data_IF_143390425423
#
_entry.id   IF_143390425423
#
_cell.length_a   1.000
_cell.length_b   1.000
_cell.length_c   1.000
_cell.angle_alpha   90.00
_cell.angle_beta   90.00
_cell.angle_gamma   90.00
#
_symmetry.space_group_name_H-M   'P 1'
#
loop_
_entity.id
_entity.type
_entity.pdbx_description
1 polymer ?
#
# COMPACT_ATOMS: atom_id res chain seq x y z
N UNK A 1 15.32 5.48 -7.36
CA UNK A 1 16.04 3.70 -7.33
C UNK A 1 17.02 3.45 -8.09
N UNK A 2 18.08 2.75 -7.37
CA UNK A 2 19.17 2.21 -8.38
C UNK A 2 18.97 2.11 -9.82
N UNK A 3 18.38 1.55 -9.64
CA UNK A 3 18.05 0.48 -11.03
C UNK A 3 16.94 0.97 -12.24
N UNK A 4 17.51 1.21 -13.19
CA UNK A 4 16.26 1.88 -14.32
C UNK A 4 15.39 1.12 -14.65
N UNK A 5 15.09 -0.50 -14.85
CA UNK A 5 14.53 -1.15 -15.02
C UNK A 5 13.62 -1.06 -13.74
N UNK A 6 13.52 -0.88 -12.65
CA UNK A 6 12.59 -0.69 -11.63
C UNK A 6 11.77 0.46 -11.57
N UNK A 7 12.85 1.76 -11.96
CA UNK A 7 11.73 2.92 -11.69
C UNK A 7 10.60 2.64 -12.67
N UNK A 8 10.91 2.22 -14.55
CA UNK A 8 10.21 2.10 -15.40
C UNK A 8 8.97 0.94 -14.77
N UNK A 9 9.11 0.17 -14.42
CA UNK A 9 8.22 -1.03 -14.07
C UNK A 9 7.54 0.00 -12.63
N UNK A 10 8.10 0.77 -11.94
CA UNK A 10 7.21 1.08 -10.86
C UNK A 10 6.08 2.52 -11.32
N UNK A 11 6.59 3.17 -12.19
CA UNK A 11 5.83 4.40 -13.19
C UNK A 11 4.77 3.12 -14.25
N UNK A 12 5.36 2.01 -14.60
CA UNK A 12 4.06 1.56 -15.36
C UNK A 12 2.99 0.80 -14.39
N UNK A 13 3.42 0.27 -13.51
CA UNK A 13 2.47 0.12 -12.51
C UNK A 13 1.69 1.28 -11.84
N UNK A 14 1.96 2.21 -11.54
CA UNK A 14 0.93 3.44 -11.62
C UNK A 14 0.26 3.89 -12.60
N UNK A 15 0.93 3.52 -13.93
CA UNK A 15 0.47 4.47 -14.87
C UNK A 15 -1.03 3.18 -15.37
N UNK A 16 -0.66 2.04 -15.53
CA UNK A 16 -1.85 0.92 -15.21
C UNK A 16 -3.05 0.54 -14.09
N UNK A 17 -2.64 1.56 -13.29
CA UNK A 17 -3.82 1.27 -11.92
C UNK A 17 -4.81 2.61 -12.51
N UNK A 18 -4.07 3.69 -12.96
CA UNK A 18 -4.84 5.20 -13.38
C UNK A 18 -6.09 4.76 -14.45
N UNK A 19 -5.00 3.99 -15.63
CA UNK A 19 -5.70 3.46 -16.44
C UNK A 19 -6.97 2.65 -16.80
N UNK A 20 -6.88 1.59 -15.51
CA UNK A 20 -7.79 0.54 -14.98
C UNK A 20 -8.87 1.42 -14.52
N UNK A 21 -8.67 2.47 -13.71
CA UNK A 21 -9.69 3.30 -13.26
C UNK A 21 -10.38 4.06 -14.67
N UNK A 22 -9.95 4.57 -15.02
CA UNK A 22 -10.26 5.50 -15.79
C UNK A 22 -11.20 4.71 -16.96
N UNK A 23 -10.85 3.34 -17.30
CA UNK A 23 -11.53 2.35 -18.01
C UNK A 23 -12.69 2.05 -17.40
N UNK A 24 -13.18 1.88 -15.82
CA UNK A 24 -14.21 1.37 -15.54
C UNK A 24 -14.91 2.01 -14.78
N UNK A 25 -14.26 3.53 -14.52
CA UNK A 25 -14.99 4.55 -13.71
C UNK A 25 -16.39 5.02 -14.43
N UNK A 26 -16.56 4.87 -15.37
CA UNK A 26 -18.16 4.86 -15.99
C UNK A 26 -18.88 4.17 -15.81
N UNK A 27 -18.40 2.90 -15.27
CA UNK A 27 -19.25 1.59 -14.87
C UNK A 27 -19.68 0.90 -13.78
N UNK A 28 -19.15 2.52 -12.81
CA UNK A 28 -18.99 2.37 -11.20
C UNK A 28 -20.40 3.16 -10.77
N UNK A 29 -20.84 2.73 -10.02
CA UNK A 29 -22.18 2.85 -9.10
C UNK A 29 -21.74 4.64 -8.44
N UNK A 30 -23.02 5.10 -7.92
CA UNK A 30 -22.51 6.52 -7.69
C UNK A 30 -21.69 6.61 -6.00
N UNK A 31 -22.18 5.30 -5.64
CA UNK A 31 -21.44 4.84 -4.17
C UNK A 31 -20.47 3.15 -4.48
N UNK A 32 -19.44 3.54 -3.94
CA UNK A 32 -18.46 1.90 -3.85
C UNK A 32 -18.81 2.02 -2.11
N UNK A 33 -18.22 0.27 -1.71
CA UNK A 33 -17.52 0.10 -0.64
C UNK A 33 -16.20 0.70 -0.43
N UNK A 34 -16.06 1.32 0.79
CA UNK A 34 -14.65 1.94 0.97
C UNK A 34 -14.45 1.37 2.23
N UNK A 35 -15.01 0.97 2.96
CA UNK A 35 -14.56 0.34 4.67
C UNK A 35 -15.34 -0.51 4.99
N UNK A 36 -14.50 -1.61 4.94
CA UNK A 36 -15.38 -3.23 5.92
C UNK A 36 -14.90 -2.95 7.15
N UNK A 37 -15.91 -2.52 8.45
CA UNK A 37 -16.00 -2.47 9.92
C UNK A 37 -15.98 -4.43 10.05
N UNK A 38 -14.99 -4.33 11.61
CA UNK A 38 -15.27 -5.78 11.76
C UNK A 38 -16.15 -6.66 12.75
N UNK A 39 -17.71 -5.16 12.48
CA UNK A 39 -18.71 -6.02 12.96
C UNK A 39 -19.80 -6.29 11.84
N UNK A 40 -18.96 -6.27 10.56
CA UNK A 40 -19.71 -6.48 9.22
C UNK A 40 -20.76 -4.95 8.59
N UNK A 41 -19.92 -3.82 9.61
CA UNK A 41 -20.88 -2.78 8.36
C UNK A 41 -19.82 -2.44 7.09
N UNK A 42 -20.79 -2.17 5.86
CA UNK A 42 -20.02 -1.55 4.91
C UNK A 42 -20.09 -0.18 4.86
N UNK A 43 -18.90 0.97 5.00
CA UNK A 43 -19.77 1.77 4.78
C UNK A 43 -19.39 2.25 2.92
N UNK A 44 -19.80 2.86 2.66
CA UNK A 44 -20.19 3.67 1.36
C UNK A 44 -19.46 5.31 1.03
N UNK A 45 -18.86 5.45 -0.40
CA UNK A 45 -18.48 6.19 -0.08
C UNK A 45 -18.67 7.20 -1.72
N UNK A 46 -18.64 8.38 -2.22
CA UNK A 46 -18.75 8.41 -3.40
C UNK A 46 -17.70 7.92 -4.10
N UNK A 47 -18.38 7.33 -5.49
CA UNK A 47 -17.24 6.82 -6.64
C UNK A 47 -15.89 7.64 -7.02
N UNK A 48 -15.93 8.74 -7.01
CA UNK A 48 -14.92 9.89 -6.94
C UNK A 48 -13.68 9.55 -6.01
N UNK A 49 -14.13 9.11 -5.03
CA UNK A 49 -12.90 8.76 -3.67
C UNK A 49 -11.98 7.97 -4.65
N UNK A 50 -12.39 6.78 -5.31
CA UNK A 50 -11.20 6.23 -6.13
C UNK A 50 -10.16 6.92 -6.68
N UNK A 51 -9.76 7.90 -7.10
CA UNK A 51 -9.32 8.57 -7.92
C UNK A 51 -8.20 9.28 -6.98
N UNK A 52 -8.74 9.41 -5.46
CA UNK A 52 -7.34 9.41 -4.66
C UNK A 52 -6.43 8.33 -3.94
N UNK A 53 -6.73 7.38 -4.33
CA UNK A 53 -6.46 5.95 -4.44
C UNK A 53 -5.35 5.68 -5.61
N UNK A 54 -5.89 6.08 -6.63
CA UNK A 54 -5.20 5.69 -8.02
C UNK A 54 -4.42 6.89 -8.18
N UNK A 55 -4.21 8.31 -7.56
CA UNK A 55 -3.49 9.49 -7.89
C UNK A 55 -2.61 9.28 -6.81
N UNK A 56 -2.60 8.35 -5.58
CA UNK A 56 -1.49 8.71 -4.71
C UNK A 56 -0.61 7.38 -5.47
N UNK A 57 -0.98 6.72 -6.11
CA UNK A 57 0.25 5.63 -6.99
C UNK A 57 1.69 6.78 -7.48
N UNK A 58 1.53 7.26 -8.53
CA UNK A 58 1.92 8.15 -9.13
C UNK A 58 3.18 9.10 -8.02
N UNK A 59 1.86 9.60 -7.57
CA UNK A 59 2.54 10.43 -6.28
C UNK A 59 3.69 9.66 -5.33
N UNK A 60 3.70 8.83 -4.77
CA UNK A 60 4.29 7.90 -4.01
C UNK A 60 5.33 7.13 -4.96
N UNK A 61 5.57 7.04 -6.19
CA UNK A 61 6.63 6.19 -6.92
C UNK A 61 7.06 7.96 -7.47
N UNK A 62 7.27 8.87 -7.45
CA UNK A 62 8.05 10.13 -7.86
C UNK A 62 8.55 10.46 -6.32
N UNK A 63 7.80 10.08 -5.42
CA UNK A 63 8.27 10.54 -4.21
C UNK A 63 9.56 9.69 -3.59
N UNK A 64 9.01 8.27 -3.74
CA UNK A 64 10.28 7.05 -3.41
C UNK A 64 11.43 7.26 -4.58
N UNK A 65 10.75 8.02 -5.45
CA UNK A 65 12.41 8.31 -6.80
C UNK A 65 13.12 9.31 -6.17
N UNK A 66 12.32 10.54 -5.18
CA UNK A 66 13.25 11.80 -5.00
C UNK A 66 13.64 12.04 -3.98
N UNK A 67 12.68 10.97 -3.11
CA UNK A 67 13.22 11.09 -1.52
C UNK A 67 14.73 10.62 -1.06
N UNK A 68 15.54 9.45 -2.02
CA UNK A 68 17.00 9.74 -1.87
C UNK A 68 17.79 10.73 -1.89
N UNK A 69 17.17 11.75 -2.71
CA UNK A 69 17.88 13.02 -2.75
C UNK A 69 18.01 13.39 -1.62
N UNK A 70 17.17 13.90 -1.24
CA UNK A 70 16.41 14.80 -0.18
C UNK A 70 17.21 13.72 1.68
N UNK A 71 17.25 12.52 1.45
CA UNK A 71 17.67 11.87 2.76
C UNK A 71 19.06 11.78 2.67
N UNK A 72 19.63 12.64 3.40
CA UNK A 72 21.10 12.86 4.41
C UNK A 72 21.55 10.94 5.25
N UNK A 73 20.96 10.75 5.38
CA UNK A 73 20.83 9.14 6.75
C UNK A 73 20.68 7.99 5.86
N UNK A 74 21.15 7.66 4.37
CA UNK A 74 21.10 6.44 4.05
C UNK A 74 21.70 5.67 5.18
N UNK A 75 23.09 5.47 5.86
CA UNK A 75 23.93 5.11 7.06
C UNK A 75 22.77 4.47 7.94
N UNK A 76 21.80 4.72 8.13
CA UNK A 76 20.57 4.56 9.42
C UNK A 76 20.24 3.52 9.39
N UNK A 77 20.16 2.95 8.05
CA UNK A 77 19.08 2.00 7.73
C UNK A 77 19.93 0.73 8.25
N UNK A 78 20.93 0.55 8.18
CA UNK A 78 21.68 -0.59 8.69
C UNK A 78 22.32 -0.86 9.86
N UNK A 79 21.54 0.26 10.85
CA UNK A 79 21.59 -0.14 12.56
C UNK A 79 19.94 -0.19 13.21
N UNK A 80 19.07 -0.63 12.46
CA UNK A 80 17.67 -1.12 12.78
C UNK A 80 17.37 -2.24 12.51
N UNK A 81 18.10 -2.92 11.44
CA UNK A 81 17.84 -4.64 10.85
C UNK A 81 17.50 -5.54 12.11
N UNK A 82 18.46 -5.08 12.70
CA UNK A 82 17.92 -6.04 14.56
C UNK A 82 16.96 -6.04 14.92
N UNK A 83 16.23 -4.96 15.32
CA UNK A 83 15.10 -4.47 15.23
C UNK A 83 14.42 -4.57 14.66
N UNK A 84 13.97 -4.55 13.22
CA UNK A 84 12.80 -4.84 12.49
C UNK A 84 12.88 -6.42 12.75
N UNK A 85 14.56 -7.39 12.55
CA UNK A 85 13.53 -9.06 12.94
C UNK A 85 13.11 -9.16 13.94
N UNK A 86 13.36 -8.58 15.56
CA UNK A 86 12.88 -8.99 16.44
C UNK A 86 11.05 -8.48 16.58
N UNK A 87 11.19 -7.54 15.69
CA UNK A 87 9.57 -6.97 15.62
C UNK A 87 8.88 -8.13 14.84
N UNK A 88 9.64 -8.30 13.20
CA UNK A 88 8.60 -9.41 12.44
C UNK A 88 8.23 -10.73 13.30
N UNK A 89 9.46 -11.20 14.16
CA UNK A 89 9.05 -11.98 14.84
C UNK A 89 8.00 -11.95 15.81
N UNK A 90 7.58 -11.15 16.71
CA UNK A 90 6.62 -10.61 17.45
C UNK A 90 5.08 -10.90 17.20
N UNK A 91 5.26 -9.66 15.64
CA UNK A 91 4.53 -9.72 14.54
C UNK A 91 3.43 -10.93 13.88
N UNK A 92 4.98 -11.79 13.64
CA UNK A 92 4.06 -12.90 13.05
C UNK A 92 4.11 -14.20 14.48
N UNK A 93 4.54 -14.02 15.18
CA UNK A 93 4.03 -15.24 16.29
C UNK A 93 3.43 -14.52 17.49
N UNK A 94 2.53 -13.44 17.22
CA UNK A 94 1.61 -13.68 17.75
C UNK A 94 0.15 -14.02 17.50
N UNK A 95 -0.33 -14.00 16.15
CA UNK A 95 -0.86 -14.59 15.53
C UNK A 95 -0.94 -16.14 15.55
N UNK A 96 -0.09 -16.92 15.67
CA UNK A 96 0.83 -18.50 15.96
C UNK A 96 -0.20 -18.43 17.32
N UNK A 97 -0.04 -18.04 18.32
CA UNK A 97 -0.48 -18.49 19.64
C UNK A 97 -2.37 -18.20 19.74
N UNK A 98 -2.54 -17.54 18.96
CA UNK A 98 -4.45 -17.54 18.97
C UNK A 98 -5.36 -18.05 18.15
N UNK A 99 -4.66 -18.69 17.11
CA UNK A 99 -5.40 -20.43 15.94
C UNK A 99 -5.67 -21.18 16.27
N UNK A 100 -4.87 -21.13 17.81
CA UNK A 100 -4.94 -22.94 18.61
C UNK A 100 -6.61 -23.25 19.25
N UNK A 101 -7.39 -22.19 19.55
CA UNK A 101 -8.32 -21.96 20.77
C UNK A 101 -9.78 -21.57 20.12
N UNK A 102 -9.81 -22.26 18.90
CA UNK A 102 -11.41 -22.13 18.00
C UNK A 102 -11.29 -22.83 17.23
N UNK A 103 -10.78 -24.83 17.28
CA UNK A 103 -10.99 -25.24 16.46
C UNK A 103 -11.60 -26.66 18.16
N UNK A 104 -12.78 -26.02 18.72
CA UNK A 104 -13.37 -27.15 19.03
C UNK A 104 -15.41 -26.31 19.09
#
# INVERSE_FOLDING_TARGET
MKSKKLRILNYTLAAIGILITAAVYSRLPEQIPTNWGFNGTVTYSPKSRIWLCCGLLPLMAFLFDYLPQIDPRRRNYVKFNAYYDTFLCFLTGFPAHYAGNYAE
#
